data_IF_519950961947
#
_entry.id   IF_519950961947
#
_cell.length_a   1.000
_cell.length_b   1.000
_cell.length_c   1.000
_cell.angle_alpha   90.00
_cell.angle_beta   90.00
_cell.angle_gamma   90.00
#
_symmetry.space_group_name_H-M   'P 1'
#
loop_
_entity.id
_entity.type
_entity.pdbx_description
1 polymer ?
#
# COMPACT_ATOMS: atom_id res chain seq x y z
N UNK A 1 -33.96 13.29 -33.37
CA UNK A 1 -33.47 12.06 -32.49
C UNK A 1 -33.03 12.34 -31.37
N UNK A 2 -33.53 12.06 -30.50
CA UNK A 2 -33.56 12.04 -29.13
C UNK A 2 -32.01 11.99 -28.64
N UNK A 3 -31.38 13.05 -27.73
CA UNK A 3 -30.07 12.64 -27.07
C UNK A 3 -29.81 11.65 -26.16
N UNK A 4 -28.95 10.92 -26.34
CA UNK A 4 -28.92 9.91 -25.52
C UNK A 4 -27.70 10.59 -24.29
N UNK A 5 -28.41 10.93 -23.38
CA UNK A 5 -27.81 11.80 -21.80
C UNK A 5 -26.87 10.72 -21.16
N UNK A 6 -25.88 10.88 -20.83
CA UNK A 6 -24.84 10.16 -19.99
C UNK A 6 -24.64 9.73 -18.72
N UNK A 7 -25.36 11.28 -18.17
CA UNK A 7 -25.23 11.57 -16.63
C UNK A 7 -26.83 11.23 -15.95
N UNK A 8 -26.45 10.84 -14.81
CA UNK A 8 -28.19 10.31 -14.35
C UNK A 8 -28.89 11.76 -13.87
N UNK A 9 -29.92 11.18 -14.39
CA UNK A 9 -31.55 12.09 -14.33
C UNK A 9 -31.33 12.97 -13.30
N UNK A 10 -31.09 12.91 -12.02
CA UNK A 10 -30.84 13.39 -10.95
C UNK A 10 -30.10 14.45 -10.86
N UNK A 11 -28.87 14.14 -11.43
CA UNK A 11 -27.92 15.22 -11.19
C UNK A 11 -27.99 16.32 -12.35
N UNK A 12 -28.64 15.58 -13.54
CA UNK A 12 -29.14 17.05 -14.72
C UNK A 12 -29.72 17.48 -14.12
N UNK A 13 -30.76 17.54 -12.74
CA UNK A 13 -31.23 18.81 -12.41
C UNK A 13 -31.16 19.35 -11.23
N UNK A 14 -29.95 18.76 -10.88
CA UNK A 14 -29.09 19.89 -9.51
C UNK A 14 -28.99 21.60 -9.96
N UNK A 15 -29.43 22.32 -9.49
CA UNK A 15 -29.11 23.92 -9.88
C UNK A 15 -26.84 23.87 -9.93
N UNK A 16 -26.95 24.90 -10.30
CA UNK A 16 -25.54 25.64 -10.51
C UNK A 16 -25.04 25.71 -9.05
N UNK A 17 -23.35 25.31 -7.90
CA UNK A 17 -22.60 24.75 -9.44
C UNK A 17 -22.77 23.26 -9.30
N UNK A 18 -23.86 22.39 -9.15
CA UNK A 18 -23.62 21.06 -8.40
C UNK A 18 -24.04 20.30 -9.77
N UNK A 19 -24.86 21.18 -10.87
CA UNK A 19 -24.84 20.47 -12.29
C UNK A 19 -23.75 21.13 -12.98
N UNK A 20 -22.45 21.68 -12.83
CA UNK A 20 -21.42 22.26 -13.81
C UNK A 20 -20.22 21.00 -13.71
N UNK A 21 -20.20 21.10 -15.25
CA UNK A 21 -18.97 19.95 -15.28
C UNK A 21 -17.69 20.60 -15.67
N UNK A 22 -17.74 22.37 -16.02
CA UNK A 22 -16.39 23.28 -16.54
C UNK A 22 -15.29 23.28 -15.01
N UNK A 23 -14.23 23.48 -15.11
CA UNK A 23 -13.36 23.85 -14.55
C UNK A 23 -13.29 24.95 -13.37
N UNK A 24 -14.73 25.65 -13.89
CA UNK A 24 -14.75 26.70 -12.64
C UNK A 24 -16.14 26.48 -12.03
N UNK A 25 -16.10 25.52 -11.87
CA UNK A 25 -16.96 24.86 -10.63
C UNK A 25 -16.23 24.84 -9.19
N UNK A 26 -15.31 24.54 -9.54
CA UNK A 26 -13.95 24.11 -8.20
C UNK A 26 -14.22 25.37 -7.57
N UNK A 27 -13.66 26.79 -8.33
CA UNK A 27 -13.89 28.01 -8.05
C UNK A 27 -15.68 28.56 -7.13
N UNK A 28 -16.31 28.20 -7.84
CA UNK A 28 -18.00 28.36 -7.46
C UNK A 28 -18.31 27.82 -6.28
N UNK A 29 -17.36 25.96 -5.89
CA UNK A 29 -17.25 25.35 -4.74
C UNK A 29 -16.99 26.14 -4.07
N UNK A 30 -15.84 26.43 -3.47
CA UNK A 30 -14.89 27.52 -2.94
C UNK A 30 -15.51 28.55 -2.33
N UNK A 31 -16.35 29.31 -3.55
CA UNK A 31 -17.09 30.43 -2.83
C UNK A 31 -18.73 30.41 -2.39
N UNK A 32 -18.47 28.94 -2.00
CA UNK A 32 -19.92 28.76 -1.26
C UNK A 32 -19.87 29.25 0.51
N UNK A 33 -20.61 29.29 0.92
CA UNK A 33 -20.65 29.64 2.41
C UNK A 33 -20.97 28.05 3.28
N UNK A 34 -19.79 27.70 4.03
CA UNK A 34 -20.03 26.25 4.62
C UNK A 34 -21.28 26.44 5.78
N UNK A 35 -21.86 26.04 5.40
CA UNK A 35 -23.55 26.10 5.74
C UNK A 35 -24.36 24.27 5.75
N UNK A 36 -24.73 24.39 7.07
CA UNK A 36 -25.87 22.96 7.06
C UNK A 36 -26.69 22.78 5.79
N UNK A 37 -26.98 23.67 4.99
CA UNK A 37 -27.98 23.86 3.36
C UNK A 37 -27.34 23.20 2.50
N UNK A 38 -25.64 23.85 2.78
CA UNK A 38 -24.56 23.79 1.72
C UNK A 38 -24.20 22.24 1.76
N UNK A 39 -23.92 21.70 2.79
CA UNK A 39 -23.82 20.43 3.00
C UNK A 39 -24.83 19.45 2.65
N UNK A 40 -26.00 20.09 3.23
CA UNK A 40 -27.28 18.74 2.94
C UNK A 40 -26.94 18.53 0.91
N UNK A 41 -26.89 19.64 0.41
CA UNK A 41 -27.22 20.17 -0.89
C UNK A 41 -25.58 19.33 -1.92
N UNK A 42 -24.69 19.48 -0.96
CA UNK A 42 -23.68 18.69 -1.56
C UNK A 42 -23.96 17.28 -1.50
N UNK A 43 -23.99 16.84 -0.28
CA UNK A 43 -24.79 15.68 0.13
C UNK A 43 -25.79 14.52 -1.05
N UNK A 44 -26.83 15.38 -1.34
CA UNK A 44 -27.75 14.94 -2.36
C UNK A 44 -27.35 14.96 -3.65
N UNK A 45 -26.31 15.96 -3.53
CA UNK A 45 -25.80 16.00 -5.30
C UNK A 45 -24.93 14.70 -5.63
N UNK A 46 -24.12 14.25 -4.54
CA UNK A 46 -23.41 13.00 -4.18
C UNK A 46 -24.57 11.62 -4.74
N UNK A 47 -25.11 11.74 -3.74
CA UNK A 47 -26.50 11.01 -4.21
C UNK A 47 -26.80 10.73 -5.60
N UNK A 48 -26.98 11.99 -6.00
CA UNK A 48 -27.63 11.93 -7.17
C UNK A 48 -26.69 11.50 -8.30
N UNK A 49 -25.98 11.35 -7.98
CA UNK A 49 -24.96 10.83 -9.15
C UNK A 49 -24.59 9.25 -8.75
N UNK A 50 -24.62 8.99 -7.54
CA UNK A 50 -24.98 7.30 -7.46
C UNK A 50 -26.31 6.65 -7.65
N UNK A 51 -27.51 7.43 -8.11
CA UNK A 51 -28.54 7.20 -8.24
C UNK A 51 -28.71 5.81 -9.54
N UNK A 52 -27.85 6.28 -10.54
CA UNK A 52 -27.23 5.25 -11.72
C UNK A 52 -26.51 3.82 -10.84
N UNK A 53 -27.05 2.97 -11.77
CA UNK A 53 -26.18 1.81 -11.57
C UNK A 53 -24.87 1.87 -12.05
N UNK A 54 -23.87 0.64 -11.07
CA UNK A 54 -22.35 0.79 -11.15
C UNK A 54 -22.28 0.28 -12.86
N UNK A 55 -21.17 1.26 -13.39
CA UNK A 55 -20.93 1.07 -14.85
C UNK A 55 -20.85 -1.16 -14.44
N UNK A 56 -21.16 -1.58 -15.74
CA UNK A 56 -20.71 -2.99 -15.86
C UNK A 56 -18.78 -3.01 -15.49
N UNK A 57 -18.67 -4.36 -14.96
CA UNK A 57 -17.34 -4.47 -15.22
C UNK A 57 -17.33 -5.71 -16.10
N UNK A 58 -16.99 -5.11 -17.61
CA UNK A 58 -16.55 -5.87 -18.51
C UNK A 58 -15.23 -5.19 -19.13
N UNK A 59 -14.52 -6.12 -19.71
CA UNK A 59 -12.75 -5.37 -19.64
C UNK A 59 -12.04 -4.65 -20.62
N UNK A 60 -11.51 -3.53 -20.65
CA UNK A 60 -10.66 -2.83 -21.92
C UNK A 60 -9.59 -3.06 -21.57
N UNK A 61 -9.27 -3.86 -22.75
CA UNK A 61 -7.84 -3.76 -24.05
C UNK A 61 -8.22 -3.13 -25.06
N UNK A 62 -7.86 -2.09 -24.54
CA UNK A 62 -7.19 -1.13 -25.89
C UNK A 62 -5.84 -1.59 -26.79
N UNK A 63 -5.97 -1.65 -27.75
CA UNK A 63 -4.44 -2.03 -27.90
C UNK A 63 -3.74 -1.24 -27.78
N UNK A 64 -2.19 -1.49 -27.77
CA UNK A 64 -1.14 -0.19 -27.46
C UNK A 64 -1.87 1.13 -28.66
N UNK A 65 -2.11 0.67 -29.35
CA UNK A 65 -2.21 1.45 -31.11
C UNK A 65 -3.58 2.39 -30.47
N UNK A 66 -4.43 2.53 -30.27
CA UNK A 66 -5.58 2.88 -30.08
C UNK A 66 -5.40 3.71 -27.73
N UNK A 67 -4.60 3.13 -26.93
CA UNK A 67 -4.24 3.92 -26.19
C UNK A 67 -3.62 5.15 -26.73
N UNK A 68 -2.18 5.36 -27.22
CA UNK A 68 -1.69 6.32 -27.72
C UNK A 68 -2.72 7.31 -28.76
N UNK A 69 -3.59 6.32 -29.41
CA UNK A 69 -4.31 7.74 -30.13
C UNK A 69 -5.89 8.30 -29.13
N UNK A 70 -5.98 7.66 -28.22
CA UNK A 70 -6.64 8.08 -26.59
C UNK A 70 -5.82 9.20 -25.93
N UNK A 71 -4.54 9.19 -25.86
CA UNK A 71 -3.68 10.14 -25.28
C UNK A 71 -3.53 10.94 -25.65
N UNK A 72 -3.83 11.21 -26.92
CA UNK A 72 -3.26 12.76 -27.81
C UNK A 72 -5.06 13.47 -27.42
N UNK A 73 -6.57 12.90 -27.24
CA UNK A 73 -7.10 13.78 -26.77
C UNK A 73 -7.24 13.50 -25.00
N UNK A 74 -6.75 13.05 -24.91
CA UNK A 74 -7.24 13.15 -23.26
C UNK A 74 -7.51 14.23 -22.71
N UNK A 75 -5.89 14.62 -22.85
CA UNK A 75 -5.16 16.13 -22.70
C UNK A 75 -6.07 17.18 -22.81
N UNK A 76 -6.68 17.81 -24.21
CA UNK A 76 -7.64 18.48 -24.59
C UNK A 76 -9.32 18.13 -24.41
N UNK A 77 -9.40 16.91 -24.08
CA UNK A 77 -11.00 16.01 -24.23
C UNK A 77 -11.72 17.24 -22.95
N UNK A 78 -11.46 17.10 -21.85
CA UNK A 78 -12.01 18.17 -20.39
C UNK A 78 -12.05 19.27 -21.20
N UNK A 79 -11.27 20.23 -21.19
CA UNK A 79 -11.46 21.52 -22.20
C UNK A 79 -12.59 21.77 -23.30
N UNK A 80 -12.23 21.24 -23.93
CA UNK A 80 -13.74 21.29 -25.49
C UNK A 80 -14.79 20.45 -25.19
N UNK A 81 -14.87 19.74 -23.86
CA UNK A 81 -16.11 19.02 -23.49
C UNK A 81 -17.11 20.36 -23.00
N UNK A 82 -16.01 20.74 -21.58
CA UNK A 82 -16.80 21.76 -20.71
C UNK A 82 -17.56 23.04 -21.77
N UNK A 83 -16.37 23.77 -23.17
CA UNK A 83 -16.52 24.69 -23.97
C UNK A 83 -18.33 23.89 -24.20
N UNK A 84 -18.68 23.02 -24.72
CA UNK A 84 -19.77 22.52 -25.63
C UNK A 84 -20.84 21.94 -24.96
N UNK A 85 -20.54 21.51 -23.59
CA UNK A 85 -21.24 20.71 -22.68
C UNK A 85 -20.97 20.83 -21.79
N UNK A 86 -21.13 22.51 -20.84
CA UNK A 86 -20.56 22.24 -19.56
C UNK A 86 -21.70 22.21 -18.17
N UNK A 87 -22.59 21.73 -18.82
CA UNK A 87 -23.73 21.02 -17.65
C UNK A 87 -24.17 19.61 -17.40
N UNK A 88 -24.63 19.20 -16.70
CA UNK A 88 -24.70 17.35 -16.57
C UNK A 88 -25.95 17.23 -17.65
N UNK A 89 -26.80 18.01 -17.88
CA UNK A 89 -27.80 18.01 -18.79
C UNK A 89 -27.53 18.31 -20.18
N UNK A 90 -26.48 18.55 -20.19
CA UNK A 90 -26.19 18.93 -22.06
C UNK A 90 -25.15 17.55 -22.45
N UNK A 91 -24.89 16.70 -21.33
CA UNK A 91 -23.52 15.56 -21.52
C UNK A 91 -23.96 14.28 -22.32
N UNK A 92 -23.95 14.30 -23.38
CA UNK A 92 -24.41 13.80 -24.31
C UNK A 92 -23.72 12.57 -25.09
N UNK A 93 -23.84 11.52 -25.53
CA UNK A 93 -23.50 10.83 -26.54
C UNK A 93 -22.83 11.14 -27.93
N UNK A 94 -23.87 11.80 -28.39
CA UNK A 94 -23.86 12.76 -29.68
C UNK A 94 -22.69 13.88 -29.40
N UNK A 95 -22.80 14.88 -28.45
CA UNK A 95 -21.85 15.98 -28.01
C UNK A 95 -20.84 15.56 -28.11
N UNK A 96 -20.31 14.22 -27.21
CA UNK A 96 -18.74 13.65 -27.37
C UNK A 96 -18.28 13.02 -28.44
N UNK A 97 -19.51 12.87 -29.36
CA UNK A 97 -19.00 12.27 -30.60
C UNK A 97 -18.49 13.64 -31.98
N UNK A 98 -19.45 14.41 -31.47
CA UNK A 98 -18.90 15.30 -32.07
C UNK A 98 -17.80 16.04 -31.69
N UNK A 99 -17.52 16.29 -30.33
CA UNK A 99 -16.46 16.77 -30.18
C UNK A 99 -14.85 16.26 -30.52
N UNK A 100 -15.34 14.70 -30.89
CA UNK A 100 -14.13 13.65 -31.15
C UNK A 100 -14.00 14.14 -32.29
N UNK A 101 -14.79 13.50 -33.61
CA UNK A 101 -14.75 14.26 -34.93
C UNK A 101 -14.19 15.72 -35.55
N UNK A 102 -14.68 16.65 -34.42
CA UNK A 102 -13.97 17.47 -34.80
C UNK A 102 -12.57 17.60 -34.38
N UNK A 103 -11.61 17.15 -33.13
CA UNK A 103 -10.75 16.95 -33.03
C UNK A 103 -9.94 16.25 -34.23
N UNK A 104 -10.42 14.85 -34.20
CA UNK A 104 -10.08 14.29 -35.57
C UNK A 104 -9.64 14.59 -36.96
N UNK A 105 -10.70 15.04 -37.28
CA UNK A 105 -10.51 16.57 -38.50
C UNK A 105 -9.35 17.41 -38.37
N UNK A 106 -9.12 17.76 -37.43
CA UNK A 106 -7.94 18.79 -37.16
C UNK A 106 -6.60 18.16 -36.72
N UNK A 107 -6.42 16.63 -36.49
CA UNK A 107 -5.71 16.23 -35.60
C UNK A 107 -4.46 15.98 -36.03
N UNK A 108 -2.92 16.48 -35.74
CA UNK A 108 -2.07 16.21 -36.44
C UNK A 108 -0.86 15.61 -35.55
N UNK A 109 -0.57 14.11 -36.01
CA UNK A 109 -1.16 13.21 -37.16
C UNK A 109 -2.12 12.53 -37.66
N UNK A 110 -2.92 12.24 -38.83
CA UNK A 110 -4.09 12.01 -38.90
C UNK A 110 -4.50 10.80 -38.25
N UNK A 111 -5.52 10.90 -37.66
CA UNK A 111 -6.36 10.00 -36.92
C UNK A 111 -7.00 9.31 -37.69
N UNK A 112 -7.04 7.50 -37.67
CA UNK A 112 -7.57 6.48 -38.59
C UNK A 112 -9.14 6.85 -38.35
N UNK A 113 -9.42 6.39 -40.10
CA UNK A 113 -11.26 6.62 -39.66
C UNK A 113 -11.87 5.65 -39.17
N UNK A 114 -11.57 4.50 -38.82
CA UNK A 114 -12.21 3.35 -38.08
C UNK A 114 -11.65 3.23 -36.64
N UNK A 115 -10.93 4.12 -36.21
CA UNK A 115 -10.62 4.31 -34.49
C UNK A 115 -12.16 4.87 -33.76
N UNK A 116 -12.87 6.40 -34.49
CA UNK A 116 -13.65 5.95 -33.70
C UNK A 116 -15.22 5.71 -34.02
N UNK A 117 -15.37 5.28 -34.88
CA UNK A 117 -16.56 4.07 -35.34
C UNK A 117 -16.12 2.98 -34.17
N UNK A 118 -14.74 2.67 -34.36
CA UNK A 118 -14.84 1.26 -33.65
C UNK A 118 -14.69 1.66 -32.04
N UNK A 119 -14.58 2.64 -31.76
CA UNK A 119 -14.19 2.69 -30.18
C UNK A 119 -15.12 3.74 -29.70
N UNK A 120 -16.03 4.61 -30.58
CA UNK A 120 -16.35 5.38 -29.75
C UNK A 120 -17.57 5.33 -28.19
N UNK A 121 -17.81 4.19 -27.84
CA UNK A 121 -18.76 4.16 -26.98
C UNK A 121 -17.89 3.82 -26.11
N UNK A 122 -16.79 3.17 -25.94
CA UNK A 122 -15.26 2.71 -25.38
C UNK A 122 -15.28 4.53 -24.20
N UNK A 123 -14.48 5.13 -25.53
CA UNK A 123 -14.27 6.48 -25.32
C UNK A 123 -14.93 7.36 -24.67
N UNK A 124 -16.59 7.25 -25.02
CA UNK A 124 -17.67 8.09 -24.09
C UNK A 124 -17.50 7.18 -22.66
N UNK A 125 -17.48 5.99 -22.58
CA UNK A 125 -17.73 5.35 -20.76
C UNK A 125 -15.93 6.27 -20.63
N UNK A 126 -15.01 6.19 -20.80
CA UNK A 126 -13.82 7.00 -20.29
C UNK A 126 -14.12 7.96 -19.71
N UNK A 127 -14.51 9.07 -20.79
CA UNK A 127 -14.71 10.45 -20.69
C UNK A 127 -15.74 11.15 -19.70
N UNK A 128 -16.64 10.09 -19.80
CA UNK A 128 -17.34 10.18 -18.47
C UNK A 128 -17.17 9.82 -17.54
N UNK A 129 -16.74 8.77 -16.96
CA UNK A 129 -16.05 8.37 -15.42
C UNK A 129 -15.09 10.04 -15.65
N UNK A 130 -14.13 10.20 -16.07
CA UNK A 130 -13.19 11.33 -15.76
C UNK A 130 -13.92 12.09 -15.49
N UNK A 131 -14.57 12.22 -15.91
CA UNK A 131 -15.41 13.96 -15.67
C UNK A 131 -16.53 13.75 -14.44
N UNK A 132 -17.60 12.10 -13.99
CA UNK A 132 -17.82 12.51 -12.98
C UNK A 132 -16.28 12.14 -11.84
N UNK A 133 -15.31 11.45 -11.81
CA UNK A 133 -14.55 11.37 -11.01
C UNK A 133 -13.69 13.02 -10.53
N UNK A 134 -13.33 14.03 -11.80
CA UNK A 134 -13.08 15.55 -11.12
C UNK A 134 -14.54 16.04 -10.88
N UNK A 135 -15.61 15.78 -11.01
CA UNK A 135 -16.50 16.47 -10.41
C UNK A 135 -16.72 16.37 -8.74
N UNK A 136 -16.56 14.69 -8.52
CA UNK A 136 -16.76 14.08 -7.18
C UNK A 136 -15.58 14.67 -6.62
N UNK A 137 -14.22 14.24 -7.39
CA UNK A 137 -13.12 14.84 -6.39
C UNK A 137 -13.27 16.64 -5.94
N UNK A 138 -14.03 17.58 -6.39
CA UNK A 138 -14.23 18.53 -6.18
C UNK A 138 -15.18 18.60 -5.02
N UNK A 139 -16.25 18.02 -5.16
CA UNK A 139 -17.16 17.88 -4.00
C UNK A 139 -16.94 17.34 -2.61
N UNK A 140 -15.99 16.27 -2.86
CA UNK A 140 -15.37 15.23 -1.55
C UNK A 140 -14.48 16.34 -0.54
N UNK A 141 -13.61 17.26 -1.74
CA UNK A 141 -12.77 18.09 -1.20
C UNK A 141 -13.18 19.27 -0.59
N UNK A 142 -14.28 19.89 -1.25
CA UNK A 142 -15.47 20.96 -0.28
C UNK A 142 -15.77 20.19 0.94
N UNK A 143 -16.25 19.39 1.03
CA UNK A 143 -17.12 18.43 2.25
C UNK A 143 -16.21 18.21 3.52
N UNK A 144 -14.69 17.88 2.96
CA UNK A 144 -13.74 17.99 3.95
C UNK A 144 -13.16 18.86 4.79
N UNK A 145 -13.68 19.96 4.26
CA UNK A 145 -12.99 21.71 4.69
C UNK A 145 -14.10 21.54 6.49
N UNK A 146 -15.27 21.33 6.60
CA UNK A 146 -16.18 22.11 7.56
C UNK A 146 -17.13 21.33 7.83
N UNK A 147 -17.22 19.65 7.94
CA UNK A 147 -18.69 19.20 8.01
C UNK A 147 -19.02 19.24 9.29
N UNK A 148 -20.34 19.08 8.99
CA UNK A 148 -21.58 19.81 10.04
C UNK A 148 -22.13 18.74 10.64
N UNK A 149 -22.02 17.55 9.28
CA UNK A 149 -22.98 15.90 9.51
C UNK A 149 -21.52 15.16 9.25
N UNK A 150 -20.56 14.85 9.93
CA UNK A 150 -19.47 13.82 9.73
C UNK A 150 -20.06 12.43 9.65
N UNK A 151 -20.68 12.13 10.31
CA UNK A 151 -21.65 10.56 10.01
C UNK A 151 -22.14 10.84 8.33
N UNK A 152 -22.97 11.46 8.39
CA UNK A 152 -23.77 11.59 6.45
C UNK A 152 -22.47 11.74 5.37
N UNK A 153 -21.47 12.39 5.87
CA UNK A 153 -20.00 12.64 4.91
C UNK A 153 -19.87 11.09 5.01
N UNK A 154 -19.44 10.49 6.25
CA UNK A 154 -18.76 9.36 5.93
C UNK A 154 -19.58 8.37 5.50
N UNK A 155 -20.97 8.60 5.25
CA UNK A 155 -21.40 7.21 5.06
C UNK A 155 -21.58 7.60 2.87
N UNK A 156 -21.51 8.86 2.91
CA UNK A 156 -21.36 9.20 1.26
C UNK A 156 -20.27 8.94 0.76
N UNK A 157 -18.69 9.08 1.30
CA UNK A 157 -18.05 8.65 0.71
C UNK A 157 -17.23 7.21 0.77
N UNK A 158 -18.33 6.64 2.02
CA UNK A 158 -18.01 5.34 1.98
C UNK A 158 -19.04 4.53 0.21
N UNK A 159 -20.50 4.77 0.40
CA UNK A 159 -20.57 5.03 -1.13
C UNK A 159 -20.18 5.42 -2.19
N UNK A 160 -19.06 6.46 -2.38
CA UNK A 160 -18.15 6.58 -3.71
C UNK A 160 -17.61 5.66 -3.77
N UNK A 161 -16.40 5.24 -2.90
CA UNK A 161 -15.99 3.94 -2.76
C UNK A 161 -16.21 2.10 -3.35
N UNK A 162 -17.32 2.08 -2.58
CA UNK A 162 -18.48 1.35 -3.45
C UNK A 162 -18.99 0.91 -4.90
N UNK A 163 -19.16 2.53 -5.24
CA UNK A 163 -19.13 2.23 -6.96
C UNK A 163 -18.34 2.84 -7.70
N UNK A 164 -17.08 3.12 -7.28
CA UNK A 164 -15.32 3.41 -7.69
C UNK A 164 -15.54 4.65 -8.00
N UNK A 165 -16.40 5.76 -7.25
CA UNK A 165 -16.56 7.16 -7.90
C UNK A 165 -15.30 8.06 -6.98
N UNK A 166 -14.50 8.55 -7.71
CA UNK A 166 -13.45 9.15 -6.77
C UNK A 166 -12.92 8.38 -5.73
N UNK A 167 -12.59 6.92 -5.63
CA UNK A 167 -12.02 6.47 -4.57
C UNK A 167 -11.08 6.88 -4.01
N UNK A 168 -10.30 7.44 -4.01
CA UNK A 168 -9.12 7.88 -3.57
C UNK A 168 -9.35 9.19 -3.10
N UNK A 169 -9.70 9.57 -3.39
CA UNK A 169 -10.56 10.82 -2.54
C UNK A 169 -11.26 10.86 -1.12
N UNK A 170 -12.36 9.77 -2.02
CA UNK A 170 -13.59 9.34 -0.85
C UNK A 170 -12.30 8.75 0.39
N UNK A 171 -11.63 7.88 0.12
CA UNK A 171 -10.43 7.13 1.08
C UNK A 171 -9.73 8.33 2.34
N UNK A 172 -9.25 9.79 1.25
CA UNK A 172 -9.10 10.82 2.12
C UNK A 172 -9.55 11.69 2.94
N UNK A 173 -10.95 11.68 2.46
CA UNK A 173 -12.14 12.44 3.06
C UNK A 173 -12.30 11.60 4.32
N UNK A 174 -12.44 9.92 4.56
CA UNK A 174 -12.85 9.11 5.39
C UNK A 174 -11.99 9.35 6.62
N UNK A 175 -10.16 9.24 6.04
CA UNK A 175 -9.11 9.45 6.59
C UNK A 175 -9.20 11.04 7.61
N UNK A 176 -9.36 12.02 6.71
CA UNK A 176 -9.21 13.13 7.22
C UNK A 176 -10.21 13.49 8.15
N UNK A 177 -12.00 13.14 8.57
CA UNK A 177 -12.86 13.18 9.18
C UNK A 177 -12.43 11.63 10.62
N UNK A 178 -11.50 10.82 10.63
CA UNK A 178 -10.91 10.43 11.60
C UNK A 178 -11.90 9.88 12.04
N UNK A 179 -11.68 9.54 13.85
CA UNK A 179 -12.68 8.71 14.57
C UNK A 179 -13.73 9.59 15.12
N UNK A 180 -15.00 9.27 15.51
CA UNK A 180 -15.09 7.91 15.18
C UNK A 180 -15.89 7.57 13.64
N UNK A 181 -16.21 8.49 13.35
CA UNK A 181 -17.03 7.84 11.64
C UNK A 181 -16.01 7.64 10.43
N UNK A 182 -14.85 8.32 10.39
CA UNK A 182 -14.27 8.11 9.46
C UNK A 182 -13.32 6.88 9.47
N UNK A 183 -13.21 6.45 10.61
CA UNK A 183 -12.30 4.94 11.02
C UNK A 183 -13.61 4.00 10.87
N UNK A 184 -14.66 4.20 11.31
CA UNK A 184 -15.58 3.15 11.11
C UNK A 184 -15.97 2.62 9.62
N UNK A 185 -16.21 3.93 8.52
CA UNK A 185 -16.11 3.48 7.62
C UNK A 185 -15.41 3.02 6.52
N UNK A 186 -13.95 3.40 7.21
CA UNK A 186 -12.99 2.98 6.19
C UNK A 186 -12.84 1.29 6.82
N UNK A 187 -13.36 0.90 8.15
CA UNK A 187 -12.95 -0.34 8.15
C UNK A 187 -14.41 -1.12 7.82
N UNK A 188 -15.44 -0.21 7.05
CA UNK A 188 -16.80 -1.23 6.19
C UNK A 188 -15.79 -1.52 5.00
N UNK A 189 -15.22 -0.35 4.24
CA UNK A 189 -14.83 -0.49 2.95
C UNK A 189 -13.63 -1.41 3.33
N UNK A 190 -12.79 -1.84 3.99
CA UNK A 190 -11.46 -2.56 4.01
C UNK A 190 -12.24 -4.00 3.99
N UNK A 191 -13.66 -4.25 4.39
CA UNK A 191 -14.54 -5.41 4.54
C UNK A 191 -15.40 -5.88 3.57
N UNK A 192 -15.62 -4.62 2.79
CA UNK A 192 -16.64 -4.96 1.68
C UNK A 192 -15.90 -5.63 0.48
N UNK A 193 -16.36 -6.61 0.14
CA UNK A 193 -16.11 -7.32 -1.12
C UNK A 193 -16.70 -6.59 -2.58
N UNK A 194 -17.30 -5.83 -2.63
CA UNK A 194 -17.50 -4.46 -3.91
C UNK A 194 -16.91 -3.34 -3.92
N UNK A 195 -15.68 -3.21 -2.39
CA UNK A 195 -14.85 -2.24 -2.90
C UNK A 195 -13.80 -2.96 -4.04
N UNK A 196 -12.62 -2.38 -4.71
CA UNK A 196 -11.95 -2.57 -5.64
C UNK A 196 -11.17 -3.11 -4.77
N UNK A 197 -9.78 -4.17 -5.04
CA UNK A 197 -8.47 -4.54 -4.10
C UNK A 197 -7.96 -3.17 -3.78
N UNK A 198 -7.89 -2.54 -5.30
CA UNK A 198 -7.10 -0.80 -4.76
C UNK A 198 -7.73 -0.36 -3.73
N UNK A 199 -8.83 0.08 -3.84
CA UNK A 199 -9.83 0.66 -2.64
C UNK A 199 -9.95 0.19 -1.06
N UNK A 200 -9.41 -1.43 -1.35
CA UNK A 200 -9.12 -1.87 -0.07
C UNK A 200 -7.86 -1.66 0.69
N UNK A 201 -7.03 -1.86 -0.23
CA UNK A 201 -5.82 -1.38 0.11
C UNK A 201 -5.30 0.05 0.53
N UNK A 202 -6.16 1.11 -0.11
CA UNK A 202 -5.96 2.23 0.53
C UNK A 202 -6.51 2.79 1.91
N UNK A 203 -7.80 2.22 2.15
CA UNK A 203 -8.44 2.21 3.11
C UNK A 203 -7.75 1.68 4.12
N UNK A 204 -7.17 0.48 4.18
CA UNK A 204 -6.24 -0.35 5.06
C UNK A 204 -5.37 0.61 5.26
N UNK A 205 -3.99 1.35 4.49
CA UNK A 205 -3.37 2.31 4.62
C UNK A 205 -4.10 3.52 5.61
N UNK A 206 -5.17 4.32 4.85
CA UNK A 206 -5.52 4.87 5.67
C UNK A 206 -6.09 4.94 6.88
N UNK A 207 -6.34 3.65 7.20
CA UNK A 207 -6.54 2.78 8.71
C UNK A 207 -5.51 3.08 9.60
N UNK A 208 -4.56 2.05 8.87
CA UNK A 208 -2.60 2.21 9.78
C UNK A 208 -2.60 3.68 10.16
N UNK A 209 -2.58 4.55 9.38
CA UNK A 209 -2.38 5.45 10.18
C UNK A 209 -2.97 6.43 11.07
N UNK A 210 -4.74 6.56 10.79
CA UNK A 210 -5.13 6.64 11.74
C UNK A 210 -5.26 6.24 13.30
N UNK A 211 -4.98 4.67 13.45
CA UNK A 211 -4.65 3.76 14.49
C UNK A 211 -2.96 3.82 15.29
N UNK A 212 -1.95 4.76 14.44
CA UNK A 212 -0.77 4.54 14.63
C UNK A 212 -0.50 5.20 15.74
N UNK A 213 -1.14 6.30 15.96
CA UNK A 213 -0.77 6.99 17.75
C UNK A 213 -1.42 5.66 18.54
N UNK A 214 -2.63 5.28 18.61
CA UNK A 214 -3.03 4.34 19.58
C UNK A 214 -1.90 3.09 19.73
N UNK A 215 -1.32 2.71 18.46
CA UNK A 215 -0.40 1.75 18.53
C UNK A 215 0.74 1.92 19.24
N UNK A 216 1.85 3.17 19.10
CA UNK A 216 2.53 3.50 20.13
C UNK A 216 2.22 4.34 21.07
N UNK A 217 1.22 4.55 21.57
CA UNK A 217 0.71 4.54 23.12
C UNK A 217 0.48 3.15 23.62
N UNK A 218 0.14 1.88 22.82
CA UNK A 218 0.32 0.51 23.47
C UNK A 218 1.67 0.55 23.27
N UNK A 219 2.69 0.80 22.48
CA UNK A 219 4.02 0.39 22.22
C UNK A 219 4.84 0.49 24.00
N UNK A 220 4.36 2.33 23.94
CA UNK A 220 5.00 2.75 25.53
C UNK A 220 4.05 2.28 27.06
N UNK A 221 3.44 1.44 27.20
CA UNK A 221 2.75 0.64 28.05
C UNK A 221 4.16 -0.04 28.86
N UNK A 222 4.47 -0.58 30.02
CA UNK A 222 5.02 -1.22 30.62
C UNK A 222 4.57 -2.58 30.38
N UNK A 223 5.58 -3.58 29.76
CA UNK A 223 5.34 -5.17 29.67
C UNK A 223 4.77 -5.95 30.87
N UNK A 224 3.98 -5.56 31.81
CA UNK A 224 4.07 -6.40 33.11
C UNK A 224 3.38 -7.33 32.73
N UNK A 225 3.98 -8.68 33.21
CA UNK A 225 3.33 -9.76 32.67
C UNK A 225 3.29 -10.47 31.24
N UNK A 226 3.87 -9.92 30.04
CA UNK A 226 4.25 -10.34 28.87
C UNK A 226 5.35 -10.74 29.04
N UNK A 227 4.70 -12.36 27.77
CA UNK A 227 5.80 -13.54 27.55
C UNK A 227 6.82 -13.06 26.11
N UNK A 228 8.26 -12.89 26.50
CA UNK A 228 8.42 -12.74 25.54
C UNK A 228 8.77 -13.40 24.42
N UNK A 229 8.49 -13.58 23.14
CA UNK A 229 8.88 -14.37 22.10
C UNK A 229 10.22 -14.67 21.40
N UNK A 230 11.03 -13.53 21.41
CA UNK A 230 12.56 -13.49 21.04
C UNK A 230 13.24 -14.05 22.17
N UNK A 231 14.54 -14.70 21.44
CA UNK A 231 15.36 -15.11 22.63
C UNK A 231 16.37 -13.86 23.72
N UNK A 232 16.47 -14.18 24.58
CA UNK A 232 17.39 -12.84 25.91
C UNK A 232 18.51 -12.17 24.88
N UNK A 233 19.17 -13.13 24.16
CA UNK A 233 20.33 -12.63 23.36
C UNK A 233 19.83 -11.09 22.31
N UNK A 234 18.60 -10.97 22.04
CA UNK A 234 17.84 -10.25 20.89
C UNK A 234 17.18 -8.94 21.96
N UNK A 235 16.56 -9.27 23.06
CA UNK A 235 15.85 -8.25 23.97
C UNK A 235 16.29 -7.06 23.83
N UNK A 236 17.96 -6.85 23.88
CA UNK A 236 18.35 -5.91 24.45
C UNK A 236 18.69 -5.10 23.30
N UNK A 237 18.86 -4.73 22.32
CA UNK A 237 19.17 -4.76 21.11
C UNK A 237 18.33 -2.98 21.03
N UNK A 238 18.95 -2.00 21.44
CA UNK A 238 18.35 -0.15 21.52
C UNK A 238 18.09 0.16 19.72
N UNK A 239 18.10 -0.91 18.75
CA UNK A 239 17.92 -0.44 17.17
C UNK A 239 16.21 -1.03 17.08
N UNK A 240 15.84 0.49 16.48
CA UNK A 240 14.29 0.17 16.04
C UNK A 240 14.12 -0.38 14.81
N UNK A 241 12.95 -1.38 14.69
CA UNK A 241 12.49 -1.85 13.61
C UNK A 241 12.28 -1.03 12.53
N UNK A 242 11.83 0.49 13.14
CA UNK A 242 11.70 1.52 11.84
C UNK A 242 13.19 1.68 10.74
N UNK A 243 14.19 1.70 11.46
CA UNK A 243 15.50 1.63 10.77
C UNK A 243 16.15 0.15 10.31
N UNK A 244 14.71 -0.93 10.44
CA UNK A 244 15.60 -2.54 9.96
C UNK A 244 16.15 -3.18 11.07
N UNK A 245 16.42 -2.30 12.24
CA UNK A 245 16.98 -3.03 13.41
C UNK A 245 18.93 -2.54 12.72
N UNK A 246 18.93 -1.76 11.59
CA UNK A 246 20.52 -1.63 11.59
C UNK A 246 21.36 -1.24 12.68
N UNK A 247 22.37 -2.17 12.39
CA UNK A 247 23.80 -1.83 13.51
C UNK A 247 24.34 -0.34 13.34
N UNK A 248 24.39 0.71 13.73
CA UNK A 248 25.75 1.50 13.47
C UNK A 248 26.70 1.94 12.73
N UNK A 249 27.25 2.31 11.23
CA UNK A 249 28.46 2.21 10.79
C UNK A 249 29.55 2.60 11.73
N UNK A 250 29.33 3.32 12.53
CA UNK A 250 30.35 3.67 13.46
C UNK A 250 30.15 2.83 14.89
N UNK A 251 29.81 1.83 15.25
CA UNK A 251 29.90 0.77 16.02
C UNK A 251 30.97 0.54 16.64
N UNK A 252 31.77 0.43 17.87
CA UNK A 252 33.36 0.45 18.14
C UNK A 252 33.66 -1.26 18.26
N UNK A 253 34.37 -1.77 17.48
CA UNK A 253 35.00 -2.73 17.38
C UNK A 253 35.59 -3.46 18.95
N UNK A 254 34.97 -3.53 20.14
CA UNK A 254 35.12 -3.61 21.10
C UNK A 254 34.79 -5.50 21.44
N UNK A 255 35.64 -5.95 22.41
CA UNK A 255 35.05 -7.23 22.74
C UNK A 255 33.38 -7.22 23.16
N UNK A 256 33.20 -6.43 23.92
CA UNK A 256 31.49 -6.65 24.18
C UNK A 256 30.35 -6.21 22.98
N UNK A 257 30.90 -5.77 22.30
CA UNK A 257 30.29 -5.52 20.96
C UNK A 257 30.37 -6.78 19.84
N UNK A 258 31.49 -7.52 20.06
CA UNK A 258 32.12 -8.15 19.09
C UNK A 258 31.10 -9.57 19.99
N UNK A 259 31.18 -10.12 21.19
CA UNK A 259 30.49 -10.68 22.16
C UNK A 259 28.82 -10.59 21.74
N UNK A 260 28.50 -9.47 21.62
CA UNK A 260 27.08 -9.28 21.52
C UNK A 260 26.25 -10.08 20.35
N UNK A 261 27.28 -9.40 19.01
CA UNK A 261 27.42 -9.94 17.65
C UNK A 261 26.82 -11.31 17.69
N UNK A 262 28.44 -11.84 18.11
CA UNK A 262 28.25 -13.59 18.36
C UNK A 262 26.74 -13.88 19.06
N UNK A 263 26.60 -13.43 20.00
CA UNK A 263 25.48 -13.78 21.15
C UNK A 263 24.11 -13.88 20.61
N UNK A 264 23.98 -12.89 19.81
CA UNK A 264 22.51 -12.52 18.55
C UNK A 264 22.44 -13.82 17.38
N UNK A 265 23.74 -13.74 17.04
CA UNK A 265 23.67 -14.63 16.08
C UNK A 265 23.65 -16.41 16.18
N UNK A 266 24.20 -16.70 17.43
CA UNK A 266 24.14 -18.08 18.01
C UNK A 266 23.08 -18.20 18.44
N UNK A 267 22.32 -17.22 19.01
CA UNK A 267 20.35 -17.07 19.77
C UNK A 267 19.72 -17.43 18.35
N UNK A 268 19.87 -16.94 16.88
CA UNK A 268 19.19 -16.86 15.90
C UNK A 268 19.35 -18.46 15.41
N UNK A 269 20.46 -19.27 15.35
CA UNK A 269 21.18 -19.90 14.40
C UNK A 269 19.77 -21.04 14.04
N UNK A 270 19.47 -21.48 12.76
CA UNK A 270 18.59 -22.23 12.38
C UNK A 270 19.18 -23.66 12.75
N UNK A 271 18.57 -24.57 13.69
CA UNK A 271 18.84 -26.09 13.36
C UNK A 271 18.76 -26.89 12.74
N UNK A 272 17.63 -26.72 11.82
CA UNK A 272 17.24 -27.13 10.21
C UNK A 272 16.79 -26.44 9.19
N UNK A 273 16.42 -26.85 8.44
CA UNK A 273 16.35 -26.08 7.38
C UNK A 273 14.89 -24.84 7.79
N UNK A 274 14.93 -23.46 7.58
CA UNK A 274 13.74 -22.96 7.51
C UNK A 274 12.52 -23.37 6.87
N UNK A 275 11.50 -23.56 7.27
CA UNK A 275 10.74 -23.97 6.02
C UNK A 275 9.83 -22.53 5.08
N UNK A 276 9.57 -21.63 5.79
CA UNK A 276 9.16 -20.21 4.98
C UNK A 276 10.18 -19.50 5.14
N UNK A 277 11.03 -18.50 3.89
CA UNK A 277 12.06 -18.35 3.82
C UNK A 277 11.98 -16.60 4.31
N UNK A 278 13.22 -15.87 5.10
CA UNK A 278 12.85 -14.79 5.58
C UNK A 278 12.88 -14.00 4.18
N UNK A 279 11.53 -13.27 4.16
CA UNK A 279 11.39 -12.11 2.75
C UNK A 279 12.52 -10.93 3.12
N UNK A 280 12.89 -10.72 2.14
CA UNK A 280 14.28 -9.46 2.24
C UNK A 280 13.60 -8.46 2.68
N UNK A 281 14.40 -7.86 3.63
CA UNK A 281 14.02 -6.32 4.49
C UNK A 281 13.47 -5.10 3.63
N UNK A 282 13.70 -4.94 2.26
CA UNK A 282 12.99 -4.14 1.41
C UNK A 282 12.36 -4.88 0.59
N UNK A 283 11.54 -4.58 0.21
CA UNK A 283 10.49 -4.48 -1.35
C UNK A 283 10.85 -3.80 -2.43
N UNK A 284 11.31 -4.20 -3.79
CA UNK A 284 11.63 -3.16 -4.67
C UNK A 284 11.06 -4.13 -5.76
N UNK A 285 10.01 -2.94 -6.67
CA UNK A 285 9.53 -3.43 -7.67
C UNK A 285 10.27 -3.35 -8.96
N UNK A 286 11.61 -4.27 -9.00
CA UNK A 286 12.31 -4.38 -10.00
C UNK A 286 11.61 -5.19 -11.18
N UNK A 287 11.11 -5.97 -10.90
CA UNK A 287 10.34 -6.75 -11.66
C UNK A 287 9.16 -6.68 -12.43
N UNK A 288 8.83 -5.07 -12.94
CA UNK A 288 8.16 -4.33 -13.79
C UNK A 288 6.96 -3.76 -12.93
N UNK A 289 6.48 -2.63 -13.49
CA UNK A 289 5.57 -1.87 -13.35
C UNK A 289 4.32 -1.99 -12.55
N UNK A 290 4.17 -3.66 -12.63
CA UNK A 290 2.86 -3.82 -12.40
C UNK A 290 3.14 -4.81 -11.43
N UNK A 291 4.49 -5.56 -10.30
CA UNK A 291 4.25 -6.47 -9.62
C UNK A 291 3.61 -5.68 -7.97
N UNK A 292 2.07 -6.42 -7.48
CA UNK A 292 1.74 -5.72 -6.70
C UNK A 292 2.19 -6.33 -5.54
N UNK A 293 2.73 -5.35 -4.28
CA UNK A 293 3.12 -5.11 -3.58
C UNK A 293 2.85 -6.43 -2.39
N UNK A 294 3.48 -7.13 -1.62
CA UNK A 294 3.38 -8.30 -1.29
C UNK A 294 2.78 -8.07 0.14
N UNK A 295 1.68 -8.75 0.57
CA UNK A 295 0.82 -8.15 1.76
C UNK A 295 1.29 -8.59 3.40
N UNK A 296 2.48 -9.13 3.32
CA UNK A 296 3.44 -9.39 4.17
C UNK A 296 3.92 -8.22 4.49
N UNK A 297 4.04 -6.82 3.26
CA UNK A 297 4.53 -5.02 3.94
C UNK A 297 3.59 -4.68 5.20
N UNK A 298 2.35 -5.67 4.84
CA UNK A 298 0.98 -4.56 5.38
C UNK A 298 1.31 -5.02 7.04
N UNK A 299 1.06 -6.35 7.36
CA UNK A 299 1.46 -7.04 8.44
C UNK A 299 3.04 -6.47 8.46
N UNK A 300 3.77 -6.44 8.51
CA UNK A 300 5.10 -5.76 8.96
C UNK A 300 5.16 -4.53 9.40
N UNK A 301 3.76 -3.53 8.57
CA UNK A 301 3.77 -2.31 9.38
C UNK A 301 2.91 -1.86 9.97
N UNK A 302 2.27 -2.97 10.43
CA UNK A 302 1.11 -3.06 11.80
C UNK A 302 2.05 -3.16 12.80
N UNK A 303 3.29 -5.07 12.61
CA UNK A 303 3.44 -5.10 13.89
C UNK A 303 5.26 -4.24 14.30
N UNK A 304 5.28 -3.53 13.53
CA UNK A 304 6.22 -2.46 13.61
C UNK A 304 5.80 -1.64 14.32
N UNK A 305 4.33 -0.97 14.05
CA UNK A 305 3.89 0.34 14.88
C UNK A 305 3.91 -0.46 16.45
N UNK A 306 3.36 -1.31 16.85
CA UNK A 306 2.71 -2.62 17.96
C UNK A 306 4.25 -2.51 19.04
N UNK A 307 5.25 -3.02 18.15
CA UNK A 307 6.52 -3.53 18.55
C UNK A 307 7.63 -3.25 18.40
N UNK A 308 7.93 -1.92 17.81
CA UNK A 308 9.01 -1.05 17.23
C UNK A 308 10.12 -1.55 17.77
N UNK A 309 10.54 -2.07 18.99
CA UNK A 309 11.73 -2.35 19.52
C UNK A 309 12.09 -3.67 19.84
N UNK A 310 12.69 -5.27 19.76
CA UNK A 310 12.99 -6.44 20.00
C UNK A 310 12.38 -6.67 21.60
N UNK A 311 12.86 -5.96 22.52
CA UNK A 311 12.20 -6.30 23.97
C UNK A 311 10.78 -6.43 23.66
N UNK A 312 10.29 -5.91 22.86
CA UNK A 312 8.93 -5.47 22.43
C UNK A 312 7.72 -6.62 21.87
N UNK A 313 8.56 -8.08 21.37
CA UNK A 313 8.13 -8.81 20.37
C UNK A 313 7.44 -9.98 21.41
N UNK A 314 6.40 -9.90 22.03
CA UNK A 314 5.66 -10.04 23.00
C UNK A 314 4.78 -11.17 22.68
N UNK A 315 3.85 -11.93 23.70
CA UNK A 315 2.65 -13.38 22.81
C UNK A 315 1.64 -12.13 23.02
N UNK A 316 1.62 -11.34 23.64
CA UNK A 316 0.19 -10.34 24.11
C UNK A 316 0.36 -9.65 22.90
N UNK A 317 1.81 -9.19 22.58
CA UNK A 317 1.58 -7.91 21.66
C UNK A 317 1.26 -8.66 19.93
N UNK A 318 1.49 -9.87 20.23
CA UNK A 318 1.53 -10.14 18.86
C UNK A 318 0.67 -10.77 18.98
N UNK A 319 -0.50 -11.05 19.78
CA UNK A 319 -1.49 -11.44 19.13
C UNK A 319 -2.88 -9.99 19.42
N UNK A 320 -2.61 -9.23 19.93
CA UNK A 320 -3.16 -7.68 19.26
C UNK A 320 -2.85 -7.18 18.20
N UNK A 321 -1.40 -7.19 17.48
CA UNK A 321 -0.92 -7.20 16.17
C UNK A 321 -2.21 -8.02 15.29
N UNK A 322 -1.92 -9.56 15.68
CA UNK A 322 -2.76 -10.39 14.73
C UNK A 322 -4.15 -10.10 15.02
N UNK A 323 -4.83 -9.44 15.50
CA UNK A 323 -6.21 -8.96 15.83
C UNK A 323 -6.49 -7.96 14.96
N UNK A 324 -5.49 -6.63 14.98
CA UNK A 324 -5.81 -5.86 14.03
C UNK A 324 -5.77 -6.03 12.85
N UNK A 325 -4.34 -6.80 12.50
CA UNK A 325 -4.55 -7.24 10.82
C UNK A 325 -5.71 -7.88 10.46
N UNK A 326 -6.25 -8.73 10.92
CA UNK A 326 -7.48 -9.66 10.46
C UNK A 326 -8.69 -8.50 10.84
N UNK A 327 -8.75 -7.89 11.38
CA UNK A 327 -10.07 -6.70 11.67
C UNK A 327 -9.60 -5.79 9.64
N UNK A 328 -8.30 -5.62 9.75
CA UNK A 328 -7.75 -4.80 8.66
C UNK A 328 -7.91 -6.10 7.68
N UNK A 329 -8.64 -7.08 7.63
CA UNK A 329 -8.54 -8.02 6.70
C UNK A 329 -7.11 -8.37 5.55
N UNK A 330 -6.36 -8.31 6.34
CA UNK A 330 -4.78 -8.19 5.14
C UNK A 330 -4.65 -9.67 4.87
N UNK A 331 -4.81 -10.28 3.79
CA UNK A 331 -4.77 -11.63 3.01
C UNK A 331 -3.38 -12.30 3.49
N UNK A 332 -3.52 -13.58 4.53
CA UNK A 332 -3.01 -14.95 5.09
C UNK A 332 -2.27 -14.27 6.69
N UNK A 333 -3.19 -13.35 7.04
CA UNK A 333 -3.49 -13.41 8.51
C UNK A 333 -4.51 -13.95 8.66
N UNK A 334 -4.64 -14.91 10.16
CA UNK A 334 -5.58 -15.66 10.60
C UNK A 334 -6.61 -14.60 11.18
N UNK A 335 -7.87 -15.33 10.95
CA UNK A 335 -9.08 -14.72 11.74
C UNK A 335 -9.50 -14.74 13.21
N UNK A 336 -8.93 -16.22 13.71
CA UNK A 336 -9.03 -16.46 14.93
C UNK A 336 -7.52 -16.73 15.81
N UNK A 337 -7.76 -15.70 16.73
CA UNK A 337 -6.19 -15.23 17.04
C UNK A 337 -5.33 -16.43 17.90
N UNK A 338 -6.85 -17.21 18.13
CA UNK A 338 -6.40 -18.44 19.24
C UNK A 338 -6.48 -19.70 18.64
N UNK A 339 -6.16 -19.55 17.05
CA UNK A 339 -6.27 -21.38 16.30
C UNK A 339 -4.93 -21.59 16.13
N UNK A 340 -4.76 -22.65 15.94
CA UNK A 340 -2.88 -23.43 15.39
C UNK A 340 -2.48 -22.31 14.33
N UNK A 341 -3.73 -21.89 13.54
CA UNK A 341 -2.70 -20.81 12.47
C UNK A 341 -2.49 -19.64 13.06
N UNK A 342 -2.98 -19.07 14.14
CA UNK A 342 -2.17 -18.10 14.70
C UNK A 342 -0.69 -18.25 15.32
N UNK A 343 -0.79 -19.62 15.77
CA UNK A 343 0.43 -19.99 16.50
C UNK A 343 1.51 -19.90 15.16
N UNK A 344 1.32 -20.30 14.17
CA UNK A 344 2.11 -20.89 12.95
C UNK A 344 2.22 -19.73 12.43
N UNK A 345 1.47 -18.56 12.25
CA UNK A 345 1.78 -17.13 12.26
C UNK A 345 2.76 -16.51 13.18
N UNK A 346 2.17 -16.43 13.94
CA UNK A 346 3.48 -15.82 15.17
C UNK A 346 4.87 -16.56 15.22
N UNK A 347 5.00 -17.64 15.14
CA UNK A 347 5.86 -18.58 14.84
C UNK A 347 7.16 -17.83 13.58
N UNK A 348 6.57 -17.72 12.38
CA UNK A 348 7.13 -17.24 11.22
C UNK A 348 7.53 -15.90 11.40
N UNK A 349 6.77 -14.56 12.08
CA UNK A 349 7.04 -13.31 12.17
C UNK A 349 8.28 -13.59 13.26
N UNK A 350 7.61 -14.37 13.99
CA UNK A 350 9.35 -14.79 15.01
C UNK A 350 10.52 -14.75 14.19
N UNK A 351 10.30 -15.71 13.69
CA UNK A 351 11.92 -16.15 12.77
C UNK A 351 12.04 -15.24 11.80
N UNK A 352 10.99 -14.23 11.06
CA UNK A 352 11.66 -13.34 10.20
C UNK A 352 12.02 -11.92 11.07
N UNK A 353 11.77 -11.30 11.74
CA UNK A 353 12.08 -10.59 13.09
C UNK A 353 13.62 -11.13 13.73
N UNK A 354 13.78 -12.41 14.02
CA UNK A 354 15.06 -12.64 14.19
C UNK A 354 16.11 -12.87 12.82
N UNK A 355 15.13 -13.42 11.45
CA UNK A 355 16.27 -13.20 10.53
C UNK A 355 16.89 -12.04 9.97
N UNK A 356 15.68 -10.94 10.01
CA UNK A 356 16.01 -9.26 9.66
C UNK A 356 17.26 -8.77 10.91
N UNK A 357 16.97 -9.38 11.52
CA UNK A 357 18.20 -8.94 13.27
C UNK A 357 19.35 -9.07 12.84
N UNK A 358 19.67 -10.80 12.47
CA UNK A 358 20.74 -11.56 12.23
C UNK A 358 21.31 -10.69 10.82
N UNK A 359 20.51 -10.82 9.72
CA UNK A 359 21.11 -10.03 8.66
C UNK A 359 21.62 -8.61 8.61
N UNK A 360 21.32 -7.90 9.80
CA UNK A 360 21.93 -6.43 10.46
C UNK A 360 23.16 -7.03 10.46
N UNK A 361 23.03 -7.99 11.71
CA UNK A 361 24.63 -8.09 12.33
C UNK A 361 26.00 -8.86 11.57
N UNK A 362 24.63 -9.49 10.20
CA UNK A 362 26.13 -10.07 9.06
C UNK A 362 26.18 -9.00 8.65
N UNK A 363 25.54 -7.80 8.28
CA UNK A 363 26.09 -6.52 7.31
C UNK A 363 27.11 -6.21 8.18
N UNK A 364 27.26 -5.85 9.19
CA UNK A 364 27.56 -5.00 10.21
C UNK A 364 29.14 -5.50 10.49
N UNK A 365 29.15 -7.31 10.68
CA UNK A 365 30.54 -7.37 11.05
C UNK A 365 31.18 -7.95 9.02
N UNK A 366 30.21 -7.93 8.30
CA UNK A 366 31.29 -8.16 6.91
C UNK A 366 31.68 -6.40 6.42
N UNK A 367 30.81 -5.43 6.91
CA UNK A 367 31.22 -4.23 6.16
C UNK A 367 31.94 -3.29 6.70
N UNK A 368 32.27 -3.10 8.41
CA UNK A 368 32.59 -2.50 9.01
C UNK A 368 33.70 -3.01 10.00
N UNK A 369 33.74 -3.99 9.92
CA UNK A 369 34.82 -4.71 11.04
C UNK A 369 36.06 -5.40 10.12
N UNK A 370 36.71 -4.22 10.48
CA UNK A 370 38.00 -4.62 9.84
C UNK A 370 39.27 -5.55 10.67
N UNK A 371 39.33 -5.58 11.46
CA UNK A 371 39.91 -6.89 11.96
C UNK A 371 39.54 -8.41 11.94
N UNK A 372 39.57 -9.15 11.03
CA UNK A 372 39.46 -10.10 10.88
C UNK A 372 39.17 -11.64 12.28
N UNK A 373 40.52 -10.79 13.17
CA UNK A 373 40.95 -12.13 14.14
C UNK A 373 39.97 -11.86 15.24
N UNK A 374 38.66 -10.66 15.32
CA UNK A 374 37.57 -10.80 15.84
C UNK A 374 36.62 -11.63 15.66
N UNK A 375 36.31 -11.67 14.26
CA UNK A 375 35.27 -12.84 14.07
C UNK A 375 35.71 -14.09 13.27
N UNK A 376 36.73 -13.96 13.49
CA UNK A 376 36.82 -15.84 12.88
C UNK A 376 37.19 -16.82 14.37
N UNK A 377 37.32 -17.87 14.23
CA UNK A 377 36.62 -18.71 12.98
C UNK A 377 34.86 -18.35 13.38
N UNK A 378 34.07 -18.35 14.02
CA UNK A 378 33.06 -18.45 14.63
C UNK A 378 32.24 -17.82 13.47
N UNK A 379 31.85 -16.82 13.09
CA UNK A 379 31.90 -15.98 12.52
C UNK A 379 31.13 -16.21 11.20
N UNK A 380 32.39 -17.37 10.48
CA UNK A 380 31.86 -18.05 9.20
C UNK A 380 31.32 -19.31 9.16
N UNK A 381 31.24 -19.82 10.45
CA UNK A 381 30.94 -21.07 10.55
C UNK A 381 29.08 -20.85 11.21
N UNK A 382 28.87 -19.50 11.53
CA UNK A 382 27.46 -19.21 11.45
C UNK A 382 27.46 -18.75 10.12
N UNK A 383 27.57 -18.15 9.77
CA UNK A 383 27.53 -17.43 8.65
C UNK A 383 27.09 -18.78 7.26
N UNK A 384 28.06 -19.67 7.31
CA UNK A 384 27.95 -20.74 6.71
C UNK A 384 26.49 -21.59 6.87
N UNK A 385 26.17 -21.57 8.33
CA UNK A 385 25.02 -22.47 8.85
C UNK A 385 23.78 -21.55 8.44
N UNK A 386 23.66 -20.51 8.67
CA UNK A 386 22.67 -19.72 8.11
C UNK A 386 22.37 -19.38 6.58
N UNK A 387 22.92 -19.79 5.70
CA UNK A 387 23.33 -20.11 4.21
C UNK A 387 22.84 -21.33 4.04
N UNK A 388 22.88 -22.06 4.68
CA UNK A 388 22.79 -23.61 4.31
C UNK A 388 21.79 -23.96 4.77
N UNK A 389 20.96 -23.94 5.62
CA UNK A 389 19.66 -23.48 6.22
C UNK A 389 18.68 -22.01 5.89
N UNK A 390 19.20 -21.53 5.23
CA UNK A 390 18.27 -20.60 4.25
C UNK A 390 17.27 -19.79 5.40
N UNK A 391 18.34 -19.70 6.53
CA UNK A 391 18.02 -18.39 7.09
C UNK A 391 18.79 -17.40 6.89
N UNK A 392 18.13 -16.17 5.87
CA UNK A 392 18.93 -14.91 5.61
C UNK A 392 20.17 -15.45 4.63
N UNK A 393 20.25 -16.55 3.38
CA UNK A 393 20.85 -16.42 2.98
C UNK A 393 21.78 -15.62 1.82
N UNK A 394 21.07 -14.59 1.57
CA UNK A 394 21.92 -13.82 0.97
C UNK A 394 22.87 -12.80 1.67
N UNK A 395 22.51 -12.36 3.18
CA UNK A 395 23.43 -11.84 3.62
C UNK A 395 24.38 -12.68 4.49
N UNK A 396 24.03 -13.72 4.68
CA UNK A 396 25.26 -15.04 5.28
C UNK A 396 26.00 -14.66 4.38
N UNK A 397 25.65 -15.13 3.29
CA UNK A 397 27.19 -15.30 2.06
C UNK A 397 27.85 -13.68 1.22
N UNK A 398 27.19 -12.89 1.62
CA UNK A 398 27.91 -11.62 1.58
C UNK A 398 28.86 -11.58 2.21
N UNK A 399 28.53 -11.77 4.09
CA UNK A 399 29.09 -12.14 4.86
C UNK A 399 30.36 -12.33 4.47
N UNK A 400 30.19 -13.86 3.95
CA UNK A 400 31.45 -14.69 3.41
C UNK A 400 32.10 -13.68 2.40
N UNK A 401 31.59 -13.59 1.45
CA UNK A 401 32.40 -13.03 0.42
C UNK A 401 32.96 -11.68 0.66
N UNK A 402 32.37 -10.78 1.81
CA UNK A 402 33.53 -9.87 2.46
C UNK A 402 35.04 -9.88 2.95
N UNK A 403 34.63 -11.11 2.87
CA UNK A 403 35.44 -12.09 3.89
C UNK A 403 36.97 -13.28 3.19
N UNK A 404 36.21 -12.98 1.90
CA UNK A 404 36.87 -14.10 1.15
C UNK A 404 38.41 -14.10 0.82
N UNK A 405 39.06 -12.98 1.61
CA UNK A 405 40.75 -13.54 1.72
C UNK A 405 41.15 -14.60 2.89
N UNK A 406 40.24 -14.80 4.03
CA UNK A 406 40.24 -15.91 5.40
C UNK A 406 39.34 -16.82 4.68
N UNK A 407 40.97 -18.22 5.15
CA UNK A 407 40.60 -19.32 4.45
C UNK A 407 39.72 -20.30 4.78
N UNK A 408 39.13 -19.78 6.17
CA UNK A 408 37.63 -20.53 6.68
C UNK A 408 36.71 -19.81 6.04
N UNK A 409 36.40 -18.53 5.13
CA UNK A 409 35.38 -18.30 4.43
C UNK A 409 34.96 -18.64 3.37
N UNK A 410 36.60 -18.75 2.33
CA UNK A 410 36.31 -19.52 1.00
C UNK A 410 36.56 -20.78 1.04
N UNK A 411 36.53 -21.82 2.14
CA UNK A 411 36.25 -23.06 2.17
C UNK A 411 34.67 -23.01 2.70
N UNK A 412 33.88 -22.36 3.08
CA UNK A 412 32.67 -22.09 3.43
C UNK A 412 31.61 -21.90 2.21
N UNK A 413 32.14 -20.64 1.75
CA UNK A 413 31.51 -20.81 -0.06
C UNK A 413 31.98 -21.75 -1.09
N UNK A 414 32.91 -22.54 -0.76
CA UNK A 414 32.96 -23.69 -1.96
C UNK A 414 32.14 -24.52 -1.30
N UNK A 415 31.94 -25.02 -0.30
CA UNK A 415 30.99 -26.16 0.39
C UNK A 415 29.88 -25.45 0.12
N UNK A 416 28.85 -24.53 0.17
CA UNK A 416 28.04 -23.65 -0.36
C UNK A 416 27.72 -24.07 -1.50
N UNK A 417 28.47 -23.36 -2.50
CA UNK A 417 28.04 -23.75 -3.73
C UNK A 417 28.51 -25.05 -4.45
N UNK A 418 29.27 -26.37 -4.10
CA UNK A 418 29.19 -27.36 -4.47
C UNK A 418 27.69 -28.41 -3.86
N UNK A 419 26.68 -27.79 -2.84
CA UNK A 419 25.26 -28.16 -2.42
C UNK A 419 24.42 -27.21 -3.43
N UNK A 420 24.77 -26.68 -4.16
CA UNK A 420 23.99 -25.51 -5.20
C UNK A 420 23.10 -24.70 -4.26
N UNK A 421 23.42 -24.07 -2.72
CA UNK A 421 23.35 -23.16 -1.86
C UNK A 421 23.53 -21.95 -2.35
N UNK A 422 24.15 -21.10 -2.89
CA UNK A 422 25.09 -20.09 -3.39
C UNK A 422 23.34 -19.16 -3.98
N UNK A 423 23.22 -17.79 -3.70
CA UNK A 423 22.47 -16.93 -4.60
C UNK A 423 22.54 -16.79 -6.06
N UNK A 424 21.99 -17.19 -6.53
CA UNK A 424 21.65 -17.02 -8.07
C UNK A 424 22.85 -15.36 -8.86
N UNK A 425 23.06 -14.81 -8.08
CA UNK A 425 24.29 -13.73 -8.47
C UNK A 425 25.75 -14.44 -8.11
N UNK A 426 25.61 -15.51 -7.13
CA UNK A 426 26.66 -15.78 -6.76
C UNK A 426 27.55 -17.12 -7.13
N UNK A 427 26.49 -17.96 -7.84
CA UNK A 427 26.92 -19.12 -8.46
C UNK A 427 27.30 -19.23 -9.89
#
# INVERSE_FOLDING_TARGET
>A
MTAHHLLPADMRRLPLPWNDLTPERKLALEELAHTETTEQAALEALAAVLSAPPASPVPRVWSDESWELFDRIRHEAGYRLAQVMPTADRYTREGIADVLREWAGTAQPPVPTWWLDAQLDLIVEVLTNQALEGWAHDVLRWLQQKPYDEAGVAAAAERCVENGLASRDAVNLLHALGAPHGEQALLRVVQDDRASDSSRSQAREALMWLRRPGYEARARQPQQGEHPLLPPALRDLPHSWASGFQWPAQLPETADNIARARAILEACAPTAPVTDPVPASSWHSYEGEDEEPPAWLEVRAVLRDFMPYAHLVTEERMTEATRECALLNIPGVPGDPDSEEAAHFARRWVTWISGWIAGEVFSWLGMYVDDDTLVTPWAMELAERYARFGLVPDRAVSMLNWHDTVPSSREALARLAAEGRLPPEDR
#
